data_IF_440463722755
#
_entry.id   IF_440463722755
#
_cell.length_a   1.000
_cell.length_b   1.000
_cell.length_c   1.000
_cell.angle_alpha   90.00
_cell.angle_beta   90.00
_cell.angle_gamma   90.00
#
_symmetry.space_group_name_H-M   'P 1'
#
loop_
_entity.id
_entity.type
_entity.pdbx_description
1 polymer ?
#
# COMPACT_ATOMS: atom_id res chain seq x y z
N UNK A 1 -3.13 11.41 21.00
CA UNK A 1 -2.11 11.66 19.70
C UNK A 1 -1.88 9.95 19.11
N UNK A 2 -1.71 9.78 18.17
CA UNK A 2 -1.32 8.11 17.67
C UNK A 2 0.29 7.88 18.24
N UNK A 3 0.83 6.71 18.36
CA UNK A 3 2.36 5.76 19.14
C UNK A 3 2.81 5.67 18.18
N UNK A 4 3.33 6.25 17.23
CA UNK A 4 4.49 5.72 16.01
C UNK A 4 6.00 4.39 16.83
N UNK A 5 6.24 5.30 17.76
CA UNK A 5 6.96 4.35 18.68
C UNK A 5 6.95 3.44 19.00
N UNK A 6 5.75 2.94 19.61
CA UNK A 6 5.16 1.59 20.10
C UNK A 6 4.73 0.87 18.52
N UNK A 7 3.96 1.55 17.57
CA UNK A 7 4.00 1.24 16.27
C UNK A 7 5.08 0.33 15.92
N UNK A 8 6.47 1.12 15.35
CA UNK A 8 7.39 0.81 14.24
C UNK A 8 7.68 -0.76 15.19
N UNK A 9 7.95 -0.63 16.88
CA UNK A 9 8.31 -1.66 17.61
C UNK A 9 7.93 -2.63 17.25
N UNK A 10 6.22 -2.78 17.68
CA UNK A 10 5.31 -4.11 17.12
C UNK A 10 6.04 -4.69 15.75
N UNK A 11 6.01 -3.52 14.81
CA UNK A 11 6.12 -4.25 13.67
C UNK A 11 7.75 -4.83 13.41
N UNK A 12 8.74 -4.46 13.95
CA UNK A 12 10.23 -4.81 13.97
C UNK A 12 9.99 -5.85 14.27
N UNK A 13 9.40 -6.29 15.92
CA UNK A 13 9.15 -7.54 16.75
C UNK A 13 8.79 -8.29 15.82
N UNK A 14 7.94 -8.41 14.83
CA UNK A 14 7.06 -9.11 14.54
C UNK A 14 8.19 -10.11 12.60
N UNK A 15 7.82 -11.44 12.71
CA UNK A 15 8.49 -12.06 11.41
C UNK A 15 7.82 -11.65 10.41
N UNK A 16 6.24 -11.53 10.65
CA UNK A 16 5.27 -11.36 9.87
C UNK A 16 4.80 -10.01 9.13
N UNK A 17 6.10 -9.01 9.07
CA UNK A 17 5.77 -7.80 8.38
C UNK A 17 7.18 -7.34 7.98
N UNK A 18 7.16 -6.78 6.71
CA UNK A 18 8.04 -5.52 6.47
C UNK A 18 7.70 -4.59 5.87
N UNK A 19 8.51 -3.69 6.51
CA UNK A 19 8.40 -2.54 5.85
C UNK A 19 9.35 -1.84 4.39
N UNK A 20 8.09 -1.60 3.44
CA UNK A 20 8.91 -1.18 2.64
C UNK A 20 9.66 0.27 2.10
N UNK A 21 10.24 0.51 1.26
CA UNK A 21 10.48 2.24 0.74
C UNK A 21 10.02 2.52 -0.23
N UNK A 22 9.51 3.98 -0.29
CA UNK A 22 8.96 4.54 -1.47
C UNK A 22 10.26 4.45 -2.27
N UNK A 23 10.16 3.88 -3.17
CA UNK A 23 11.35 3.58 -4.09
C UNK A 23 11.21 3.90 -5.62
N UNK A 24 12.24 3.73 -6.69
CA UNK A 24 11.82 4.27 -8.07
C UNK A 24 11.41 3.70 -8.53
N UNK A 25 11.19 2.24 -8.72
CA UNK A 25 10.06 1.42 -8.95
C UNK A 25 8.95 1.44 -8.78
N UNK A 26 8.37 1.77 -7.37
CA UNK A 26 7.13 1.85 -7.06
C UNK A 26 6.65 3.66 -7.93
N UNK A 27 7.63 4.03 -7.59
CA UNK A 27 7.16 5.64 -8.19
C UNK A 27 7.31 5.75 -9.86
N UNK A 28 7.56 4.67 -10.46
CA UNK A 28 7.32 4.33 -12.04
C UNK A 28 5.95 4.04 -12.39
N UNK A 29 5.68 2.85 -11.64
CA UNK A 29 4.36 1.94 -11.71
C UNK A 29 3.12 3.78 -11.41
N UNK A 30 2.99 4.39 -10.30
CA UNK A 30 2.76 5.69 -10.07
C UNK A 30 2.01 6.49 -11.11
N UNK A 31 2.90 6.70 -11.88
CA UNK A 31 2.71 7.52 -12.94
C UNK A 31 1.18 7.23 -13.83
N UNK A 32 1.37 5.52 -14.10
CA UNK A 32 -0.40 4.69 -14.85
C UNK A 32 -1.52 4.77 -14.15
N UNK A 33 -1.16 5.13 -12.88
CA UNK A 33 -2.46 5.16 -12.07
C UNK A 33 -2.91 6.55 -12.06
N UNK A 34 -4.20 6.56 -12.69
CA UNK A 34 -4.60 7.48 -13.33
C UNK A 34 -6.13 7.87 -12.37
N UNK A 35 -6.93 6.53 -11.86
CA UNK A 35 -8.20 6.72 -11.22
C UNK A 35 -8.04 6.80 -9.46
N UNK A 36 -7.19 6.94 -9.38
CA UNK A 36 -6.81 6.97 -8.07
C UNK A 36 -6.18 8.15 -7.72
N UNK A 37 -7.23 9.15 -7.09
CA UNK A 37 -6.71 10.74 -6.63
C UNK A 37 -5.62 10.76 -6.10
N UNK A 38 -5.87 10.14 -4.59
CA UNK A 38 -5.48 10.63 -3.15
C UNK A 38 -3.56 10.30 -3.50
N UNK A 39 -3.01 10.49 -3.28
CA UNK A 39 -0.64 10.05 -3.64
C UNK A 39 -0.81 9.30 -2.36
N UNK A 40 -1.31 9.08 -0.95
CA UNK A 40 -0.95 8.21 -0.18
C UNK A 40 -1.87 6.50 -0.71
N UNK A 41 -2.52 6.36 -1.47
CA UNK A 41 -2.89 5.46 -1.92
C UNK A 41 -2.65 5.12 -3.28
N UNK A 42 -2.04 6.04 -4.08
CA UNK A 42 -1.55 5.47 -5.45
C UNK A 42 -0.07 4.62 -4.79
N UNK A 43 0.95 5.41 -3.57
CA UNK A 43 1.90 4.81 -3.41
C UNK A 43 1.28 3.01 -2.99
N UNK A 44 0.61 2.86 -2.03
CA UNK A 44 -0.23 2.04 -1.61
C UNK A 44 -0.32 0.93 -2.93
N UNK A 45 -0.61 1.41 -3.76
CA UNK A 45 -1.48 0.54 -4.97
C UNK A 45 0.12 0.32 -6.06
N UNK A 46 0.77 1.30 -6.27
CA UNK A 46 1.80 0.74 -6.81
C UNK A 46 2.89 0.13 -6.31
N UNK A 47 3.16 -0.09 -4.93
CA UNK A 47 4.03 -0.71 -4.28
C UNK A 47 3.03 -2.42 -4.33
N UNK A 48 1.90 -2.12 -4.20
CA UNK A 48 1.03 -3.70 -4.63
C UNK A 48 1.29 -4.35 -5.70
N UNK A 49 0.97 -3.45 -6.92
CA UNK A 49 1.09 -4.10 -8.14
C UNK A 49 2.31 -4.35 -8.75
N UNK A 50 3.69 -3.41 -8.18
CA UNK A 50 4.75 -3.89 -8.78
C UNK A 50 5.24 -5.19 -7.92
N UNK A 51 4.48 -5.44 -6.97
CA UNK A 51 5.32 -6.58 -6.18
C UNK A 51 3.98 -7.93 -6.37
N UNK A 52 3.20 -7.54 -7.41
CA UNK A 52 2.06 -8.41 -8.01
C UNK A 52 1.47 -9.08 -6.20
N UNK A 53 0.77 -8.32 -5.28
CA UNK A 53 0.51 -8.49 -4.45
C UNK A 53 -0.77 -8.17 -3.97
N UNK A 54 -1.99 -8.85 -3.53
CA UNK A 54 -3.22 -8.31 -3.18
C UNK A 54 -3.03 -7.21 -2.03
N UNK A 55 -3.98 -6.42 -2.15
CA UNK A 55 -4.40 -4.99 -0.89
C UNK A 55 -5.28 -5.53 0.43
N UNK A 56 -4.65 -5.58 1.40
CA UNK A 56 -5.56 -5.59 2.39
C UNK A 56 -6.31 -4.79 2.84
N UNK A 57 -7.53 -3.96 2.72
CA UNK A 57 -8.24 -2.31 2.68
C UNK A 57 -9.63 -2.68 3.15
N UNK A 58 -9.77 -1.79 4.16
CA UNK A 58 -11.81 -1.82 4.21
C UNK A 58 -12.02 -0.89 3.25
N UNK A 59 -11.19 0.50 2.39
CA UNK A 59 -11.40 1.49 1.93
C UNK A 59 -12.70 0.80 0.51
N UNK A 60 -13.74 1.39 0.59
CA UNK A 60 -15.10 0.77 -0.86
C UNK A 60 -14.36 1.35 -1.83
N UNK A 61 -13.86 2.09 -2.36
CA UNK A 61 -13.38 2.84 -3.39
C UNK A 61 -12.40 1.65 -4.34
N UNK A 62 -11.34 1.66 -2.87
CA UNK A 62 -10.14 0.58 -4.22
C UNK A 62 -10.25 -0.49 -3.75
N UNK A 63 -11.62 -0.72 -3.05
CA UNK A 63 -12.62 -2.75 -3.35
C UNK A 63 -13.29 -2.61 -4.70
N UNK A 64 -13.60 -1.56 -4.92
CA UNK A 64 -14.41 -1.31 -6.14
C UNK A 64 -13.84 -1.22 -7.59
N UNK A 65 -11.91 -0.85 -7.62
CA UNK A 65 -11.48 -0.78 -8.92
C UNK A 65 -11.06 -2.43 -9.34
N UNK A 66 -11.47 -2.31 -10.78
CA UNK A 66 -11.78 -3.26 -11.61
C UNK A 66 -10.13 -4.15 -11.68
N UNK A 67 -9.40 -3.12 -11.54
CA UNK A 67 -7.55 -3.89 -12.12
C UNK A 67 -6.87 -3.92 -10.46
N UNK A 68 -7.75 -3.93 -9.56
CA UNK A 68 -7.20 -4.69 -8.26
C UNK A 68 -7.33 -5.39 -7.52
N UNK A 69 -6.74 -6.51 -7.35
CA UNK A 69 -7.15 -7.39 -6.05
C UNK A 69 -7.03 -7.03 -4.90
N UNK A 70 -8.27 -6.69 -4.10
CA UNK A 70 -8.41 -7.07 -2.58
C UNK A 70 -8.70 -7.95 -1.54
N UNK A 71 -8.66 -8.27 -0.37
CA UNK A 71 -8.33 -9.13 0.58
C UNK A 71 -9.11 -8.17 2.02
N UNK A 72 -10.52 -8.49 1.97
CA UNK A 72 -11.72 -7.88 3.18
C UNK A 72 -12.63 -8.53 3.98
#
# INVERSE_FOLDING_TARGET
SFDFRKLFRKINESENFVILPLDYPVLKEMIDLKDIPELHDKIIVSTARFLNLPIITKDETLRNLPHLKTIW
#
